data_IF_307341942686
#
_entry.id   IF_307341942686
#
_cell.length_a   1.000
_cell.length_b   1.000
_cell.length_c   1.000
_cell.angle_alpha   90.00
_cell.angle_beta   90.00
_cell.angle_gamma   90.00
#
_symmetry.space_group_name_H-M   'P 1'
#
loop_
_entity.id
_entity.type
_entity.pdbx_description
1 polymer ?
#
# COMPACT_ATOMS: atom_id res chain seq x y z
N UNK A 1 5.53 -13.49 19.96
CA UNK A 1 4.31 -12.88 20.11
C UNK A 1 3.98 -11.68 19.36
N UNK A 2 3.56 -11.54 18.06
CA UNK A 2 3.27 -10.05 17.42
C UNK A 2 2.04 -9.82 18.55
N UNK A 3 2.17 -8.41 18.64
CA UNK A 3 0.87 -7.45 19.66
C UNK A 3 0.07 -6.50 18.34
N UNK A 4 -0.72 -6.52 18.43
CA UNK A 4 -1.48 -5.66 17.28
C UNK A 4 -2.48 -4.66 18.38
N UNK A 5 -2.08 -2.89 17.54
CA UNK A 5 -2.08 -2.11 18.33
C UNK A 5 -3.73 -1.38 18.32
N UNK A 6 -4.10 -0.27 18.62
CA UNK A 6 -5.29 -0.22 18.10
C UNK A 6 -5.64 0.20 16.96
N UNK A 7 -4.98 0.12 15.73
CA UNK A 7 -4.61 0.50 14.63
C UNK A 7 -4.68 -0.69 13.63
N UNK A 8 -4.42 -1.91 14.73
CA UNK A 8 -4.30 -3.18 13.91
C UNK A 8 -2.77 -3.44 13.65
N UNK A 9 -2.13 -2.28 13.83
CA UNK A 9 -0.52 -2.79 13.32
C UNK A 9 -0.11 -3.93 14.26
N UNK A 10 1.21 -4.41 13.81
CA UNK A 10 1.96 -5.38 14.34
C UNK A 10 2.94 -4.68 14.46
N UNK A 11 3.06 -4.15 15.92
CA UNK A 11 4.18 -3.07 16.25
C UNK A 11 4.96 -3.41 17.56
N UNK A 12 6.24 -3.51 17.50
CA UNK A 12 6.99 -3.88 18.49
C UNK A 12 6.20 -2.98 19.90
N UNK A 13 6.46 -3.20 21.17
CA UNK A 13 5.64 -2.44 22.16
C UNK A 13 6.54 -1.62 22.50
N UNK A 14 7.54 -0.92 22.26
CA UNK A 14 8.76 0.31 22.39
C UNK A 14 8.18 1.67 21.50
N UNK A 15 6.95 1.36 21.23
CA UNK A 15 6.06 2.79 20.84
C UNK A 15 6.77 4.22 19.61
N UNK A 16 6.06 5.17 19.97
CA UNK A 16 6.77 6.03 18.66
C UNK A 16 8.12 6.53 18.58
N UNK A 17 9.01 6.28 18.15
CA UNK A 17 10.61 6.99 18.60
C UNK A 17 10.90 7.18 16.42
N UNK A 18 12.38 7.63 16.48
CA UNK A 18 13.07 7.54 15.15
C UNK A 18 12.86 6.28 14.81
N UNK A 19 12.26 6.66 13.54
CA UNK A 19 11.95 5.21 12.30
C UNK A 19 10.37 4.93 12.71
N UNK A 20 9.86 5.44 13.51
CA UNK A 20 8.54 4.58 13.60
C UNK A 20 7.82 4.02 12.96
N UNK A 21 7.40 4.76 10.97
CA UNK A 21 7.21 4.25 10.16
C UNK A 21 8.01 2.80 9.67
N UNK A 22 9.56 2.96 9.64
CA UNK A 22 10.41 2.27 9.65
C UNK A 22 10.15 0.71 9.94
N UNK A 23 9.59 1.04 11.21
CA UNK A 23 9.29 -0.22 12.22
C UNK A 23 7.73 -0.84 11.90
N UNK A 24 7.07 -0.12 11.71
CA UNK A 24 5.67 -0.39 11.14
C UNK A 24 5.93 -1.59 9.75
N UNK A 25 6.69 -0.76 8.51
CA UNK A 25 6.75 -1.36 7.45
C UNK A 25 7.71 -2.71 7.61
N UNK A 26 8.27 -2.47 8.47
CA UNK A 26 9.65 -3.91 8.86
C UNK A 26 8.74 -4.99 9.58
N UNK A 27 8.28 -4.46 11.11
CA UNK A 27 7.34 -5.28 11.63
C UNK A 27 6.26 -6.40 10.52
N UNK A 28 5.88 -5.57 9.73
CA UNK A 28 4.68 -6.21 8.93
C UNK A 28 5.12 -7.11 8.20
N UNK A 29 6.57 -6.77 7.64
CA UNK A 29 7.43 -7.35 6.26
C UNK A 29 7.79 -8.85 7.10
N UNK A 30 8.26 -8.72 8.29
CA UNK A 30 8.67 -9.99 9.02
C UNK A 30 7.72 -10.61 9.41
N UNK A 31 6.44 -10.36 10.04
CA UNK A 31 5.26 -11.01 10.01
C UNK A 31 4.68 -11.64 8.82
N UNK A 32 4.60 -11.42 8.09
CA UNK A 32 4.26 -11.69 6.53
C UNK A 32 5.14 -13.05 5.92
N UNK A 33 6.52 -12.84 5.93
CA UNK A 33 7.52 -13.68 5.68
C UNK A 33 7.64 -15.14 6.52
N UNK A 34 7.26 -14.29 7.70
CA UNK A 34 7.29 -16.09 9.03
C UNK A 34 5.80 -16.55 8.94
N UNK A 35 5.05 -16.14 8.52
CA UNK A 35 3.41 -16.36 7.87
C UNK A 35 3.78 -17.67 6.59
N UNK A 36 4.54 -17.00 5.93
CA UNK A 36 4.66 -17.45 4.65
C UNK A 36 5.78 -18.70 4.56
N UNK A 37 6.02 -18.55 5.78
CA UNK A 37 7.58 -19.66 5.70
C UNK A 37 6.52 -20.82 6.60
N UNK A 38 6.06 -20.31 7.25
CA UNK A 38 5.08 -21.73 8.60
C UNK A 38 3.87 -22.19 7.87
N UNK A 39 3.19 -21.53 6.72
CA UNK A 39 1.81 -21.87 6.65
C UNK A 39 1.54 -21.90 5.07
N UNK A 40 2.98 -21.48 4.70
CA UNK A 40 2.81 -21.22 3.43
C UNK A 40 1.94 -20.25 2.60
N UNK A 41 2.38 -19.78 1.19
CA UNK A 41 2.34 -18.31 0.64
C UNK A 41 0.66 -18.34 0.28
N UNK A 42 -0.27 -19.82 0.12
CA UNK A 42 -1.46 -19.40 -0.54
C UNK A 42 -2.68 -19.59 1.00
N UNK A 43 -1.93 -19.76 1.94
CA UNK A 43 -2.27 -20.45 3.91
C UNK A 43 -2.16 -18.62 4.64
N UNK A 44 -1.59 -17.98 4.12
CA UNK A 44 -1.53 -16.49 4.94
C UNK A 44 -2.92 -16.41 5.90
N UNK A 45 -2.53 -16.59 7.46
CA UNK A 45 -3.54 -16.17 8.08
C UNK A 45 -4.69 -14.53 7.78
N UNK A 46 -5.69 -14.71 7.71
CA UNK A 46 -7.05 -13.30 7.67
C UNK A 46 -6.11 -11.88 8.45
N UNK A 47 -5.42 -12.05 9.82
CA UNK A 47 -5.31 -11.32 10.64
C UNK A 47 -3.77 -10.82 9.99
N UNK A 48 -2.86 -11.88 9.41
CA UNK A 48 -1.76 -11.13 8.78
C UNK A 48 -1.44 -10.17 7.66
N UNK A 49 -2.87 -10.83 6.73
CA UNK A 49 -3.37 -9.99 5.44
C UNK A 49 -3.60 -8.80 6.07
N UNK A 50 -4.86 -8.55 6.96
CA UNK A 50 -5.43 -7.55 7.30
C UNK A 50 -4.06 -6.32 8.39
N UNK A 51 -3.59 -7.03 8.43
CA UNK A 51 -2.17 -5.83 9.12
C UNK A 51 -1.69 -5.56 8.50
N UNK A 52 -1.50 -6.28 7.16
CA UNK A 52 -0.33 -5.91 6.18
C UNK A 52 -1.19 -4.35 5.41
N UNK A 53 -2.47 -4.47 5.47
CA UNK A 53 -3.18 -3.45 4.33
C UNK A 53 -3.74 -2.20 5.70
N UNK A 54 -3.63 -2.58 6.78
CA UNK A 54 -3.73 -1.45 8.29
C UNK A 54 -2.34 -0.73 8.10
N UNK A 55 -0.86 -1.32 7.96
CA UNK A 55 0.30 -1.04 7.84
C UNK A 55 0.10 0.21 6.66
N UNK A 56 -0.15 -0.19 5.69
CA UNK A 56 -0.19 0.36 4.16
C UNK A 56 -0.95 1.41 4.37
N UNK A 57 -2.10 1.18 4.85
CA UNK A 57 -3.50 2.61 4.75
C UNK A 57 -2.44 3.63 6.16
N UNK A 58 -1.79 3.09 7.18
CA UNK A 58 -1.41 3.72 8.06
C UNK A 58 -0.12 4.86 7.46
N UNK A 59 0.89 4.24 6.46
CA UNK A 59 1.82 4.69 5.95
C UNK A 59 1.31 5.97 4.88
N UNK A 60 -0.05 5.55 4.39
CA UNK A 60 -0.29 6.53 3.21
C UNK A 60 -1.65 7.67 3.62
N UNK A 61 -1.46 7.54 5.49
CA UNK A 61 -2.43 8.34 5.67
C UNK A 61 -3.84 7.86 6.47
N UNK A 62 -4.03 7.25 6.61
CA UNK A 62 -5.19 6.56 7.83
C UNK A 62 -4.15 5.77 9.19
N UNK A 63 -3.98 7.88 9.73
CA UNK A 63 -3.35 7.75 10.43
C UNK A 63 -3.78 8.82 11.42
N UNK A 64 -3.14 9.47 13.35
CA UNK A 64 -3.57 10.04 13.99
C UNK A 64 -3.43 11.86 13.17
N UNK A 65 -2.49 12.00 12.29
CA UNK A 65 -2.64 13.97 11.22
C UNK A 65 -3.13 13.53 10.08
N UNK A 66 -3.34 12.43 9.53
CA UNK A 66 -4.00 11.87 8.49
C UNK A 66 -3.16 12.47 7.40
N UNK A 67 -2.32 12.35 7.45
CA UNK A 67 -1.02 12.42 6.33
C UNK A 67 0.00 11.47 6.13
N UNK A 68 0.10 11.78 4.60
CA UNK A 68 1.01 10.61 3.76
C UNK A 68 2.26 10.35 3.97
N UNK A 69 3.09 9.85 4.51
CA UNK A 69 4.63 9.67 4.92
C UNK A 69 5.26 9.59 3.84
N UNK A 70 4.71 8.98 2.76
CA UNK A 70 5.24 8.62 1.13
C UNK A 70 4.78 9.95 0.21
N UNK A 71 6.23 10.64 0.05
CA UNK A 71 6.00 11.83 -1.18
C UNK A 71 4.98 11.58 -2.41
N UNK A 72 3.84 12.46 -2.78
CA UNK A 72 3.47 12.39 -3.90
C UNK A 72 2.20 11.72 -3.96
N UNK A 73 2.03 10.66 -2.75
CA UNK A 73 0.76 10.25 -2.45
C UNK A 73 -0.05 10.60 -1.62
N UNK A 74 -1.16 10.30 -1.72
CA UNK A 74 -2.24 10.99 -0.63
C UNK A 74 -2.38 12.46 -1.22
N UNK A 75 -3.52 13.14 0.11
CA UNK A 75 -4.09 14.25 -0.24
C UNK A 75 -3.35 15.06 0.10
N UNK A 76 -2.81 14.95 1.59
CA UNK A 76 -2.09 15.30 2.57
C UNK A 76 -0.63 14.45 2.80
N UNK A 77 0.66 14.66 1.57
CA UNK A 77 1.98 14.05 1.67
C UNK A 77 3.18 14.62 1.77
N UNK A 78 3.95 14.02 2.66
CA UNK A 78 5.70 14.52 2.74
C UNK A 78 6.04 15.05 1.13
N UNK A 79 6.51 16.49 1.89
CA UNK A 79 6.99 17.79 0.43
C UNK A 79 8.48 17.71 0.74
N UNK A 80 8.91 17.85 2.22
CA UNK A 80 10.03 18.44 2.72
C UNK A 80 11.08 17.37 3.35
N UNK A 81 11.76 16.27 2.39
CA UNK A 81 12.31 15.41 3.37
C UNK A 81 13.31 16.39 3.47
N UNK A 82 14.43 15.44 4.73
CA UNK A 82 15.72 15.54 4.71
C UNK A 82 16.63 14.75 3.68
N UNK A 83 17.44 15.70 2.92
CA UNK A 83 17.78 14.93 1.98
C UNK A 83 19.37 15.54 1.62
N UNK A 84 20.29 15.19 1.58
CA UNK A 84 21.53 15.87 0.78
C UNK A 84 21.62 16.34 -0.29
N UNK A 85 20.58 15.69 -1.26
CA UNK A 85 20.62 15.96 -2.87
C UNK A 85 18.69 16.86 -3.19
N UNK A 86 18.00 16.64 -2.24
CA UNK A 86 16.44 17.07 -2.64
C UNK A 86 16.12 17.93 -1.74
N UNK A 87 17.29 18.15 -0.27
CA UNK A 87 16.72 19.94 0.44
C UNK A 87 17.24 20.80 -0.31
N UNK A 88 16.02 22.04 0.06
CA UNK A 88 16.18 23.19 0.01
C UNK A 88 17.10 23.97 0.05
N UNK A 89 18.39 23.50 0.97
CA UNK A 89 19.68 23.89 0.98
C UNK A 89 20.58 23.21 -0.50
N UNK A 90 20.15 22.20 -0.49
CA UNK A 90 20.62 21.36 -1.82
C UNK A 90 21.64 22.35 -3.20
N UNK A 91 20.59 23.39 -2.95
CA UNK A 91 20.70 24.27 -4.44
C UNK A 91 20.09 23.27 -5.88
N UNK A 92 19.68 22.53 -5.89
CA UNK A 92 19.23 21.69 -7.02
C UNK A 92 17.70 22.89 -7.38
N UNK A 93 18.42 23.64 -8.41
CA UNK A 93 16.79 24.31 -9.18
C UNK A 93 16.28 23.12 -10.01
N UNK A 94 14.94 23.14 -10.18
CA UNK A 94 14.47 23.64 -9.19
C UNK A 94 13.83 22.40 -8.31
N UNK A 95 13.72 22.76 -6.58
CA UNK A 95 13.46 21.70 -6.04
C UNK A 95 12.28 20.85 -5.31
N UNK A 96 12.69 19.74 -5.76
CA UNK A 96 11.41 18.60 -6.35
C UNK A 96 11.16 17.37 -5.12
N UNK A 97 10.99 17.34 -4.40
CA UNK A 97 10.92 15.58 -3.82
C UNK A 97 10.47 14.93 -4.80
N UNK A 98 11.21 14.13 -5.10
CA UNK A 98 10.37 12.69 -5.55
C UNK A 98 9.74 12.32 -5.61
N UNK A 99 8.36 11.70 -6.24
CA UNK A 99 7.28 10.69 -5.30
C UNK A 99 8.01 9.49 -4.99
N UNK A 100 7.23 8.61 -4.03
CA UNK A 100 7.88 7.46 -3.78
C UNK A 100 8.85 7.71 -2.00
N UNK A 101 9.39 8.50 -2.05
CA UNK A 101 10.22 8.90 -0.69
C UNK A 101 9.38 8.67 0.36
N UNK A 102 10.09 7.36 1.21
CA UNK A 102 9.50 7.25 2.64
C UNK A 102 10.13 8.05 3.87
N UNK A 103 9.35 8.45 4.60
CA UNK A 103 9.92 9.11 5.59
C UNK A 103 9.93 8.50 6.75
N UNK A 104 11.00 8.65 8.42
CA UNK A 104 10.86 7.49 9.91
C UNK A 104 9.76 8.17 10.41
N UNK A 105 9.45 9.02 10.32
CA UNK A 105 7.66 9.20 10.51
C UNK A 105 7.82 9.76 12.07
N UNK A 106 6.89 10.01 13.09
CA UNK A 106 7.01 10.79 13.87
C UNK A 106 7.43 9.97 15.34
N UNK A 107 8.16 11.06 15.72
CA UNK A 107 9.21 11.29 17.08
C UNK A 107 8.90 11.74 18.15
N UNK A 108 8.26 11.41 19.20
CA UNK A 108 8.28 12.54 20.26
C UNK A 108 9.16 12.55 21.50
N UNK A 109 10.22 12.16 20.70
CA UNK A 109 11.44 12.16 21.82
C UNK A 109 12.13 13.51 21.28
N UNK A 110 12.05 14.06 19.91
CA UNK A 110 12.71 15.21 19.65
C UNK A 110 11.43 16.12 19.32
N UNK A 111 10.24 15.78 18.75
CA UNK A 111 8.77 16.36 18.64
C UNK A 111 7.84 16.59 19.56
N UNK A 112 8.37 16.36 20.62
CA UNK A 112 6.92 16.55 21.98
C UNK A 112 6.14 18.29 22.20
N UNK A 113 7.14 18.99 21.51
CA UNK A 113 6.76 20.17 21.56
C UNK A 113 5.33 20.72 20.83
N UNK A 114 5.25 19.17 19.76
CA UNK A 114 4.45 19.70 18.68
C UNK A 114 3.21 19.02 19.08
N UNK A 115 3.09 18.29 19.92
CA UNK A 115 2.00 17.02 20.65
C UNK A 115 2.10 16.61 22.37
N UNK A 116 1.21 16.56 23.19
CA UNK A 116 0.99 15.62 24.32
C UNK A 116 0.85 14.06 23.46
N UNK A 117 0.72 14.15 22.34
CA UNK A 117 0.03 12.37 21.85
C UNK A 117 1.32 12.35 20.85
N UNK A 118 1.48 11.02 21.11
CA UNK A 118 3.03 10.44 20.42
C UNK A 118 3.07 10.45 18.90
N UNK A 119 1.74 9.74 18.25
CA UNK A 119 1.45 9.47 16.73
C UNK A 119 1.04 11.26 16.24
N UNK A 120 1.31 12.41 16.75
CA UNK A 120 1.31 13.66 15.95
C UNK A 120 2.48 13.96 16.47
N UNK A 121 3.34 13.37 16.66
CA UNK A 121 4.83 14.30 17.22
C UNK A 121 5.37 14.64 15.20
N UNK A 122 5.07 14.62 14.31
CA UNK A 122 5.87 14.53 13.03
C UNK A 122 5.72 16.42 12.82
N UNK A 123 6.74 16.51 11.78
CA UNK A 123 7.37 18.08 11.36
C UNK A 123 7.21 17.30 9.84
N UNK A 124 6.72 18.33 8.65
CA UNK A 124 7.57 18.07 7.75
C UNK A 124 8.27 18.95 7.40
N UNK A 125 9.47 18.95 7.52
CA UNK A 125 10.60 19.68 7.57
C UNK A 125 12.19 19.36 6.85
N UNK A 126 12.87 19.80 6.28
CA UNK A 126 13.84 19.31 5.62
C UNK A 126 14.90 19.75 6.47
N UNK A 127 14.98 20.52 7.58
CA UNK A 127 15.92 20.24 8.49
C UNK A 127 15.33 19.86 9.48
N UNK A 128 14.07 18.85 9.67
CA UNK A 128 13.62 17.62 10.64
C UNK A 128 14.18 16.31 10.88
N UNK A 129 15.51 16.03 10.49
CA UNK A 129 16.33 14.47 10.05
C UNK A 129 15.39 13.28 10.86
N UNK A 130 14.93 13.79 12.60
CA UNK A 130 14.55 12.44 13.19
C UNK A 130 12.75 12.20 13.18
N UNK A 131 12.57 12.99 11.84
CA UNK A 131 11.12 12.35 11.31
C UNK A 131 11.03 12.44 9.95
N UNK A 132 11.97 13.61 9.04
CA UNK A 132 12.36 13.23 7.61
C UNK A 132 13.12 12.97 6.86
N UNK A 133 13.94 12.22 7.73
CA UNK A 133 15.00 11.16 6.80
C UNK A 133 14.53 10.35 5.85
N UNK A 134 15.27 10.27 5.12
CA UNK A 134 14.91 8.86 3.80
C UNK A 134 15.77 7.86 4.16
N UNK A 135 15.58 6.92 4.52
CA UNK A 135 16.72 5.58 4.47
C UNK A 135 16.46 4.39 3.54
N UNK A 136 18.05 4.20 3.46
CA UNK A 136 17.77 2.92 2.18
C UNK A 136 16.89 1.81 2.72
N UNK A 137 16.68 1.42 4.09
CA UNK A 137 16.20 0.30 4.63
C UNK A 137 15.26 0.73 5.32
N UNK A 138 14.40 1.79 5.49
CA UNK A 138 12.79 2.25 5.41
C UNK A 138 12.16 1.93 3.97
N UNK A 139 12.56 2.72 2.95
CA UNK A 139 12.34 2.37 1.86
C UNK A 139 12.10 1.02 1.07
N UNK A 140 12.99 -0.06 1.52
CA UNK A 140 12.98 -0.60 0.82
C UNK A 140 12.21 -1.97 1.66
N UNK A 141 11.68 -2.09 2.99
CA UNK A 141 10.28 -2.15 4.00
C UNK A 141 9.12 -1.63 3.07
N UNK A 142 9.24 -0.37 2.71
CA UNK A 142 7.86 -0.26 2.03
C UNK A 142 7.74 -0.42 0.89
N UNK A 143 8.90 -0.87 -0.01
CA UNK A 143 8.59 -0.86 -1.30
C UNK A 143 7.91 -2.94 -1.26
N UNK A 144 8.80 -3.77 -0.19
CA UNK A 144 7.87 -4.67 -0.04
C UNK A 144 6.47 -5.02 0.19
N UNK A 145 6.43 -4.20 1.00
CA UNK A 145 5.08 -3.58 1.73
C UNK A 145 4.11 -3.47 0.30
N UNK A 146 4.78 -2.30 -0.37
CA UNK A 146 3.66 -1.98 -1.52
C UNK A 146 3.80 -3.41 -2.52
N UNK A 147 4.90 -3.73 -2.84
CA UNK A 147 4.30 -5.26 -3.57
C UNK A 147 3.58 -6.29 -3.03
N UNK A 148 3.86 -6.61 -1.68
CA UNK A 148 3.12 -7.75 -1.33
C UNK A 148 1.24 -7.16 -1.24
N UNK A 149 0.98 -5.90 -1.22
CA UNK A 149 -0.16 -5.66 -1.40
C UNK A 149 -0.72 -5.53 -2.76
N UNK A 150 -0.13 -5.41 -3.35
CA UNK A 150 0.08 -5.26 -5.23
C UNK A 150 -0.01 -6.88 -5.79
N UNK A 151 0.98 -7.66 -5.52
CA UNK A 151 0.59 -8.87 -5.80
C UNK A 151 -0.77 -9.62 -5.08
N UNK A 152 -1.32 -9.07 -4.03
CA UNK A 152 -2.54 -9.39 -3.37
C UNK A 152 -3.79 -9.04 -4.07
N UNK A 153 -3.68 -8.10 -4.73
CA UNK A 153 -4.42 -7.34 -5.84
C UNK A 153 -4.43 -7.79 -6.81
N UNK A 154 -3.21 -8.20 -7.11
CA UNK A 154 -2.89 -9.00 -8.74
C UNK A 154 -3.43 -10.22 -8.59
N UNK A 155 -3.98 -10.86 -8.03
CA UNK A 155 -4.57 -11.97 -7.75
C UNK A 155 -6.43 -12.05 -7.93
N UNK A 156 -6.15 -11.37 -9.59
CA UNK A 156 -7.58 -11.54 -10.27
C UNK A 156 -7.48 -12.30 -10.41
N UNK A 157 -9.15 -13.13 -10.18
CA UNK A 157 -10.12 -14.19 -10.43
C UNK A 157 -10.28 -13.61 -11.83
N UNK A 158 -9.66 -14.23 -12.85
CA UNK A 158 -10.19 -14.52 -14.22
C UNK A 158 -11.26 -14.72 -14.71
N UNK A 159 -11.77 -13.57 -15.26
CA UNK A 159 -12.99 -13.38 -15.90
C UNK A 159 -14.07 -12.49 -14.57
N UNK A 160 -12.91 -11.95 -13.69
CA UNK A 160 -13.97 -11.04 -12.07
C UNK A 160 -13.67 -9.78 -12.60
N UNK A 161 -14.44 -9.23 -13.64
CA UNK A 161 -13.77 -7.92 -14.85
C UNK A 161 -15.04 -6.83 -13.46
N UNK A 162 -15.67 -7.19 -12.27
CA UNK A 162 -16.21 -6.06 -11.44
C UNK A 162 -15.55 -5.76 -10.07
N UNK A 163 -14.24 -6.85 -10.15
CA UNK A 163 -13.37 -7.19 -9.11
C UNK A 163 -14.23 -6.88 -7.55
N UNK A 164 -15.13 -8.15 -7.59
CA UNK A 164 -16.00 -8.41 -6.33
C UNK A 164 -15.12 -9.63 -5.66
N UNK A 165 -14.27 -10.32 -6.96
CA UNK A 165 -13.78 -11.39 -5.34
C UNK A 165 -14.36 -12.44 -6.35
N UNK A 166 -15.02 -12.78 -6.90
CA UNK A 166 -15.50 -14.09 -7.58
C UNK A 166 -16.29 -14.06 -9.03
N UNK A 167 -15.50 -15.00 -9.80
CA UNK A 167 -16.16 -14.59 -11.11
C UNK A 167 -17.66 -15.59 -11.33
N UNK A 168 -18.15 -14.69 -11.26
CA UNK A 168 -19.88 -15.48 -11.72
C UNK A 168 -20.55 -14.79 -13.25
N UNK A 169 -21.97 -15.00 -13.06
CA UNK A 169 -22.84 -14.11 -14.14
C UNK A 169 -22.95 -12.20 -14.17
N UNK A 170 -22.76 -12.12 -13.29
CA UNK A 170 -22.83 -10.53 -12.83
C UNK A 170 -21.47 -9.87 -13.93
N UNK A 171 -20.14 -10.59 -13.90
CA UNK A 171 -18.88 -10.30 -14.52
C UNK A 171 -19.48 -10.66 -16.16
N UNK A 172 -19.88 -11.50 -16.47
CA UNK A 172 -20.08 -11.83 -17.84
C UNK A 172 -21.52 -10.92 -18.26
N UNK A 173 -22.34 -9.99 -17.88
CA UNK A 173 -23.29 -9.23 -17.69
C UNK A 173 -22.18 -8.09 -18.04
N UNK A 174 -21.69 -7.39 -17.39
CA UNK A 174 -20.79 -6.34 -17.30
C UNK A 174 -19.63 -6.41 -18.35
N UNK A 175 -19.21 -7.41 -18.94
CA UNK A 175 -18.53 -7.14 -20.03
C UNK A 175 -19.11 -7.53 -21.09
N UNK A 176 -20.26 -7.91 -21.24
CA UNK A 176 -21.09 -8.05 -22.30
C UNK A 176 -21.48 -6.34 -22.57
N UNK A 177 -22.22 -5.79 -21.42
CA UNK A 177 -22.28 -4.15 -21.81
C UNK A 177 -21.67 -3.34 -22.46
N UNK A 178 -20.35 -3.31 -21.30
CA UNK A 178 -19.18 -3.13 -21.75
C UNK A 178 -18.92 -3.16 -23.49
N UNK A 179 -18.92 -4.17 -24.07
CA UNK A 179 -18.65 -4.59 -25.68
C UNK A 179 -19.41 -3.77 -26.20
N UNK A 180 -20.93 -3.74 -25.93
CA UNK A 180 -21.78 -2.93 -27.08
C UNK A 180 -22.04 -1.25 -26.58
N UNK A 181 -20.86 -1.07 -25.73
CA UNK A 181 -20.77 0.55 -25.61
C UNK A 181 -21.28 1.32 -23.90
N UNK A 182 -21.75 0.44 -23.53
CA UNK A 182 -22.50 0.61 -22.16
C UNK A 182 -22.11 0.46 -20.76
N UNK A 183 -21.18 1.15 -20.37
CA UNK A 183 -20.80 0.94 -18.98
C UNK A 183 -19.34 0.46 -18.86
N UNK A 184 -18.82 0.33 -17.40
CA UNK A 184 -17.39 0.38 -17.27
C UNK A 184 -16.77 -1.00 -16.89
N UNK A 185 -15.74 -1.22 -17.12
CA UNK A 185 -15.26 -2.52 -16.26
C UNK A 185 -14.31 -1.94 -14.89
N UNK A 186 -14.01 -2.73 -13.86
CA UNK A 186 -13.38 -2.78 -12.49
C UNK A 186 -12.19 -3.20 -12.87
N UNK A 187 -11.92 -4.12 -13.56
CA UNK A 187 -10.47 -4.81 -13.92
C UNK A 187 -10.84 -5.68 -15.12
N UNK A 188 -10.22 -4.59 -16.22
CA UNK A 188 -10.32 -5.08 -17.94
C UNK A 188 -9.24 -6.31 -17.82
N UNK A 189 -8.34 -6.18 -17.32
CA UNK A 189 -7.18 -7.44 -17.25
C UNK A 189 -7.28 -8.55 -17.11
N UNK A 190 -8.78 -8.54 -16.34
CA UNK A 190 -9.43 -9.99 -15.84
C UNK A 190 -10.12 -10.72 -16.67
N UNK A 191 -10.82 -9.45 -17.71
CA UNK A 191 -11.28 -10.26 -18.72
C UNK A 191 -10.56 -10.61 -20.01
N UNK A 192 -9.56 -9.92 -19.86
CA UNK A 192 -8.90 -10.93 -21.56
C UNK A 192 -8.33 -12.02 -20.81
N UNK A 193 -9.16 -12.97 -21.23
CA UNK A 193 -9.30 -14.59 -21.45
C UNK A 193 -8.17 -15.53 -22.09
N UNK A 194 -8.14 -14.66 -23.12
CA UNK A 194 -7.24 -15.38 -24.03
C UNK A 194 -5.75 -14.34 -24.40
N UNK A 195 -5.72 -13.85 -23.31
CA UNK A 195 -4.32 -13.09 -22.74
C UNK A 195 -3.26 -12.38 -24.31
N UNK A 196 -4.34 -12.11 -25.14
CA UNK A 196 -4.20 -11.55 -26.36
C UNK A 196 -4.09 -9.80 -26.20
N UNK A 197 -4.12 -9.05 -25.52
CA UNK A 197 -4.04 -7.28 -25.34
C UNK A 197 -5.23 -7.41 -25.92
N UNK A 198 -6.65 -7.62 -25.93
CA UNK A 198 -7.42 -7.37 -26.71
C UNK A 198 -8.68 -8.04 -25.75
N UNK A 199 -9.89 -6.88 -25.27
CA UNK A 199 -10.70 -7.30 -24.79
C UNK A 199 -12.47 -7.39 -25.98
N UNK A 200 -12.73 -8.19 -25.94
CA UNK A 200 -13.68 -8.90 -27.32
C UNK A 200 -14.38 -9.73 -27.36
N UNK A 201 -15.56 -10.06 -27.88
CA UNK A 201 -16.31 -10.79 -28.23
C UNK A 201 -15.93 -12.48 -28.16
N UNK A 202 -14.77 -12.96 -28.10
CA UNK A 202 -14.11 -14.56 -27.88
C UNK A 202 -13.81 -14.38 -26.48
N UNK A 203 -13.46 -13.07 -25.54
CA UNK A 203 -13.41 -13.41 -23.95
C UNK A 203 -14.58 -13.62 -23.65
N UNK A 204 -16.10 -12.91 -24.19
CA UNK A 204 -17.17 -12.97 -23.19
C UNK A 204 -17.69 -14.90 -23.84
N UNK A 205 -17.44 -15.51 -25.20
CA UNK A 205 -17.62 -16.59 -25.32
C UNK A 205 -16.89 -17.45 -24.13
N UNK A 206 -15.50 -17.44 -23.81
CA UNK A 206 -14.91 -18.03 -22.44
C UNK A 206 -15.42 -18.29 -21.39
N UNK A 207 -15.52 -16.75 -21.26
CA UNK A 207 -16.58 -16.40 -20.20
C UNK A 207 -17.72 -17.54 -19.87
N UNK A 208 -18.50 -17.01 -20.82
CA UNK A 208 -20.26 -18.05 -20.96
C UNK A 208 -20.06 -19.65 -20.89
N UNK A 209 -18.80 -20.09 -21.41
CA UNK A 209 -18.33 -21.67 -21.12
C UNK A 209 -17.92 -21.82 -20.09
N UNK A 210 -17.20 -21.00 -19.29
CA UNK A 210 -16.61 -21.46 -18.19
C UNK A 210 -17.75 -21.61 -17.09
N UNK A 211 -18.70 -20.13 -17.31
CA UNK A 211 -19.88 -20.45 -16.18
C UNK A 211 -21.23 -21.42 -16.25
N UNK A 212 -20.54 -22.47 -17.82
CA UNK A 212 -21.96 -23.34 -18.31
C UNK A 212 -21.50 -24.95 -17.61
N UNK A 213 -20.11 -24.61 -17.55
CA UNK A 213 -19.14 -25.97 -16.99
C UNK A 213 -19.31 -25.91 -15.46
N UNK A 214 -19.47 -25.27 -14.63
CA UNK A 214 -20.09 -25.18 -13.05
C UNK A 214 -21.01 -25.62 -12.48
#
# INVERSE_FOLDING_TARGET
MFQYNNWGLAYPNWGYWWGSNRNVALSTMSLLLGSIITDGEDAVPQQVQDSMQNAFDYLLGVNPISFSYVSGYGENSVSNIFSAIYSKDAKLEPYRCPNGYFTEGTNPSNNRSLSKFNGKCYMDSDAEWTTNENTIYGNSAMIFLTAAIMSKNDQTVEGDVNADGVFDLSDLVMLQKWLLGDGTLTNWNAGDLQKDGSLNGYDLCIMRNRLAEE
#
